data_IF_016662337032
#
_entry.id   IF_016662337032
#
_cell.length_a   1.000
_cell.length_b   1.000
_cell.length_c   1.000
_cell.angle_alpha   90.00
_cell.angle_beta   90.00
_cell.angle_gamma   90.00
#
_symmetry.space_group_name_H-M   'P 1'
#
loop_
_entity.id
_entity.type
_entity.pdbx_description
1 polymer ?
#
# COMPACT_ATOMS: atom_id res chain seq x y z
N UNK A 1 -28.05 -9.63 6.18
CA UNK A 1 -27.09 -9.80 4.24
C UNK A 1 -25.79 -10.81 4.71
N UNK A 2 -26.10 -11.87 3.44
CA UNK A 2 -24.93 -12.92 3.90
C UNK A 2 -23.30 -11.75 3.37
N UNK A 3 -22.56 -11.97 4.15
CA UNK A 3 -21.18 -11.36 3.43
C UNK A 3 -20.20 -12.30 2.72
N UNK A 4 -19.82 -11.65 1.50
CA UNK A 4 -19.26 -12.84 0.20
C UNK A 4 -17.84 -13.14 1.06
N UNK A 5 -17.44 -12.72 1.98
CA UNK A 5 -15.93 -13.81 2.33
C UNK A 5 -16.18 -14.01 4.03
N UNK A 6 -16.01 -14.92 4.31
CA UNK A 6 -16.07 -15.07 6.41
C UNK A 6 -14.70 -14.12 6.60
N UNK A 7 -13.65 -14.26 6.15
CA UNK A 7 -12.52 -13.81 6.45
C UNK A 7 -11.60 -13.18 5.53
N UNK A 8 -10.67 -12.33 5.74
CA UNK A 8 -9.89 -11.65 4.63
C UNK A 8 -8.14 -11.62 5.51
N UNK A 9 -6.89 -11.37 4.47
CA UNK A 9 -5.91 -11.58 5.25
C UNK A 9 -5.38 -10.42 3.88
N UNK A 10 -4.90 -9.61 4.51
CA UNK A 10 -4.34 -8.46 3.52
C UNK A 10 -2.93 -8.66 3.92
N UNK A 11 -1.47 -9.32 3.19
CA UNK A 11 -0.47 -9.18 3.48
C UNK A 11 0.58 -8.19 1.93
N UNK A 12 0.53 -6.85 2.73
CA UNK A 12 1.41 -5.62 2.64
C UNK A 12 2.73 -6.01 2.21
N UNK A 13 3.81 -5.84 1.06
CA UNK A 13 4.96 -6.54 0.58
C UNK A 13 5.27 -5.20 -0.38
N UNK A 14 6.13 -4.55 0.55
CA UNK A 14 6.80 -3.44 -0.34
C UNK A 14 7.66 -3.19 -1.39
N UNK A 15 7.56 -2.50 -2.39
CA UNK A 15 8.82 -2.62 -3.51
C UNK A 15 8.48 -4.40 -4.16
N UNK A 16 7.59 -4.88 -3.81
CA UNK A 16 7.38 -6.29 -4.40
C UNK A 16 6.92 -5.71 -5.86
N UNK A 17 7.58 -6.37 -6.91
CA UNK A 17 7.26 -6.17 -8.41
C UNK A 17 7.24 -7.55 -9.16
N UNK A 18 6.49 -7.61 -10.15
CA UNK A 18 6.41 -8.97 -10.80
C UNK A 18 7.80 -9.20 -11.78
N UNK A 19 8.24 -7.96 -12.30
CA UNK A 19 9.96 -7.98 -12.91
C UNK A 19 10.73 -8.74 -12.26
N UNK A 20 11.29 -8.53 -10.58
CA UNK A 20 11.81 -9.62 -9.93
C UNK A 20 11.01 -10.93 -9.54
N UNK A 21 9.79 -10.73 -9.12
CA UNK A 21 9.38 -12.23 -8.81
C UNK A 21 9.08 -13.17 -9.86
N UNK A 22 8.31 -12.71 -10.92
CA UNK A 22 8.57 -13.98 -12.37
C UNK A 22 9.50 -14.57 -12.80
N UNK A 23 10.60 -13.91 -12.62
CA UNK A 23 12.32 -15.09 -13.13
C UNK A 23 12.19 -15.96 -11.75
N UNK A 24 11.98 -15.61 -10.42
CA UNK A 24 12.05 -15.89 -9.60
C UNK A 24 11.50 -17.09 -8.90
N UNK A 25 10.18 -17.18 -9.46
CA UNK A 25 9.09 -18.10 -9.61
C UNK A 25 9.15 -19.16 -10.88
N UNK A 26 9.61 -18.77 -12.39
CA UNK A 26 10.19 -19.28 -13.17
C UNK A 26 11.30 -20.26 -12.88
N UNK A 27 12.22 -19.83 -11.93
CA UNK A 27 13.22 -21.00 -11.59
C UNK A 27 12.62 -21.90 -10.20
N UNK A 28 11.86 -21.74 -10.02
CA UNK A 28 11.36 -22.55 -8.61
C UNK A 28 11.63 -21.90 -7.44
N UNK A 29 12.36 -20.76 -7.16
CA UNK A 29 12.66 -20.41 -6.03
C UNK A 29 11.72 -19.57 -5.03
N UNK A 30 10.31 -19.48 -5.73
CA UNK A 30 9.46 -19.11 -5.37
C UNK A 30 8.03 -20.05 -4.90
N UNK A 31 8.27 -20.82 -4.68
CA UNK A 31 7.21 -22.28 -4.93
C UNK A 31 5.95 -21.93 -3.87
N UNK A 32 5.86 -21.52 -2.67
CA UNK A 32 4.63 -20.80 -2.28
C UNK A 32 4.13 -19.90 -2.67
N UNK A 33 4.63 -19.14 -3.29
CA UNK A 33 4.28 -17.82 -4.24
C UNK A 33 3.49 -18.24 -5.33
N UNK A 34 4.43 -18.71 -6.12
CA UNK A 34 3.96 -20.00 -7.17
C UNK A 34 2.33 -20.38 -7.33
N UNK A 35 2.51 -21.34 -6.04
CA UNK A 35 1.08 -21.84 -6.13
C UNK A 35 -0.06 -21.00 -5.50
N UNK A 36 0.17 -19.73 -4.87
CA UNK A 36 -0.68 -18.92 -4.78
C UNK A 36 -1.58 -18.06 -5.80
N UNK A 37 -0.38 -17.97 -6.86
CA UNK A 37 -0.33 -17.36 -8.17
C UNK A 37 -1.76 -17.96 -9.03
N UNK A 38 -1.11 -19.32 -9.47
CA UNK A 38 -1.37 -20.64 -10.05
C UNK A 38 -3.18 -20.54 -9.15
N UNK A 39 -3.20 -21.09 -7.61
CA UNK A 39 -4.44 -21.07 -7.24
C UNK A 39 -5.55 -20.09 -7.13
N UNK A 40 -5.05 -18.58 -7.04
CA UNK A 40 -5.64 -17.87 -7.55
C UNK A 40 -5.57 -16.82 -8.57
N UNK A 41 -5.61 -15.27 -8.46
CA UNK A 41 -5.74 -14.66 -9.67
C UNK A 41 -4.82 -13.07 -9.53
N UNK A 42 -3.73 -13.47 -10.12
CA UNK A 42 -2.95 -11.56 -10.30
C UNK A 42 -3.03 -11.24 -11.33
N UNK A 43 -2.21 -9.59 -11.04
CA UNK A 43 -2.44 -8.84 -12.18
C UNK A 43 -1.63 -7.48 -11.50
N UNK A 44 -1.74 -6.48 -11.88
CA UNK A 44 -0.88 -5.52 -12.00
C UNK A 44 -1.54 -3.99 -11.40
N UNK A 45 -1.37 -3.52 -10.55
CA UNK A 45 -1.64 -2.39 -10.51
C UNK A 45 -0.97 -1.12 -10.24
N UNK A 46 -1.92 0.34 -10.66
CA UNK A 46 -0.89 1.44 -10.94
C UNK A 46 -0.20 2.09 -9.69
N UNK A 47 1.18 2.50 -9.78
CA UNK A 47 1.51 2.96 -8.89
C UNK A 47 0.85 4.64 -8.91
N UNK A 48 1.10 5.78 -7.66
CA UNK A 48 1.29 6.88 -7.64
C UNK A 48 2.10 7.56 -8.32
N UNK A 49 2.47 8.68 -8.82
CA UNK A 49 3.61 9.74 -9.27
C UNK A 49 3.89 10.74 -8.65
N UNK A 50 5.28 10.72 -7.31
CA UNK A 50 5.78 9.78 -7.39
C UNK A 50 5.46 8.77 -6.36
N UNK A 51 6.51 7.65 -6.61
CA UNK A 51 6.01 6.28 -5.99
C UNK A 51 6.96 6.31 -4.15
N UNK A 52 5.90 7.05 -3.70
CA UNK A 52 6.45 7.38 -1.98
C UNK A 52 6.32 6.54 -1.35
N UNK A 53 6.64 5.73 -0.10
CA UNK A 53 6.40 4.31 0.59
C UNK A 53 5.15 5.36 1.71
N UNK A 54 4.84 6.29 2.26
CA UNK A 54 4.11 6.75 3.17
C UNK A 54 2.67 7.51 2.42
N UNK A 55 3.24 7.39 1.07
CA UNK A 55 1.65 8.06 0.59
C UNK A 55 1.15 7.00 -0.29
N UNK A 56 1.99 6.27 -0.77
CA UNK A 56 1.11 4.75 -1.22
C UNK A 56 0.94 4.06 -0.18
N UNK A 57 1.01 3.84 0.95
CA UNK A 57 0.65 2.80 2.25
C UNK A 57 -0.68 4.00 2.32
N UNK A 58 -0.45 4.48 2.47
CA UNK A 58 -1.48 5.67 3.41
C UNK A 58 -2.66 5.43 2.13
N UNK A 59 -2.65 5.63 1.41
CA UNK A 59 -3.70 5.36 -0.06
C UNK A 59 -4.32 4.19 0.01
N UNK A 60 -3.57 2.82 0.13
CA UNK A 60 -4.24 1.89 0.36
C UNK A 60 -4.76 1.33 1.70
N UNK A 61 -4.24 2.07 2.54
CA UNK A 61 -5.02 1.89 4.27
C UNK A 61 -6.62 3.04 4.18
N UNK A 62 -6.34 3.88 3.35
CA UNK A 62 -7.43 4.41 2.87
C UNK A 62 -8.60 4.52 2.20
N UNK A 63 -8.03 3.98 1.16
CA UNK A 63 -9.04 3.96 -0.10
C UNK A 63 -9.09 5.68 -1.14
N UNK A 64 -8.10 6.25 -0.56
CA UNK A 64 -8.30 7.83 -0.93
C UNK A 64 -6.84 8.32 -1.63
N UNK A 65 -6.79 9.70 -2.12
CA UNK A 65 -5.73 10.03 -2.67
C UNK A 65 -5.29 10.83 -2.18
N UNK A 66 -3.98 11.22 -2.25
CA UNK A 66 -2.80 12.03 -1.18
C UNK A 66 -3.60 13.35 -1.28
N UNK A 67 -4.40 13.88 -2.23
CA UNK A 67 -4.94 15.17 -1.90
C UNK A 67 -6.63 14.84 -1.04
N UNK A 68 -6.85 13.80 -0.33
CA UNK A 68 -7.75 13.89 0.30
C UNK A 68 -7.19 13.17 1.66
N UNK A 69 -6.30 12.27 1.99
CA UNK A 69 -5.55 11.82 2.98
C UNK A 69 -4.53 13.08 3.38
N UNK A 70 -3.77 13.95 2.90
CA UNK A 70 -2.79 14.78 2.99
C UNK A 70 -1.84 14.08 3.53
N UNK A 71 -1.39 12.62 3.03
CA UNK A 71 0.47 12.40 3.27
C UNK A 71 1.31 12.45 1.73
N UNK A 72 2.02 13.72 1.73
CA UNK A 72 2.43 13.61 0.05
C UNK A 72 4.25 13.06 0.44
N UNK A 73 4.74 12.11 1.45
CA UNK A 73 5.84 12.11 0.98
C UNK A 73 6.66 11.50 2.36
N UNK A 74 7.84 11.51 2.63
CA UNK A 74 8.50 11.09 4.00
C UNK A 74 8.51 12.58 5.06
N UNK A 75 8.15 13.94 4.35
CA UNK A 75 8.00 14.77 4.98
C UNK A 75 7.16 15.53 5.21
N UNK A 76 6.74 16.79 6.32
CA UNK A 76 5.71 17.99 5.54
C UNK A 76 6.46 19.10 6.22
N UNK A 77 6.13 20.02 5.90
CA UNK A 77 5.94 21.43 6.35
C UNK A 77 5.82 21.58 7.80
N UNK A 78 6.64 22.40 8.69
CA UNK A 78 6.17 22.62 10.13
C UNK A 78 5.14 23.35 10.19
N UNK A 79 3.86 23.23 11.60
CA UNK A 79 2.89 24.46 11.82
C UNK A 79 2.97 25.44 11.27
N UNK A 80 4.27 26.15 11.75
CA UNK A 80 4.76 28.14 11.51
C UNK A 80 5.61 28.21 10.10
N UNK A 81 5.22 27.00 8.91
CA UNK A 81 5.78 26.95 7.57
C UNK A 81 7.06 27.47 7.64
N UNK A 82 8.07 27.35 8.15
CA UNK A 82 9.21 27.61 8.20
C UNK A 82 10.63 26.31 8.15
N UNK A 83 10.27 25.61 7.88
CA UNK A 83 10.88 24.05 7.69
C UNK A 83 10.19 23.20 7.58
N UNK A 84 11.08 21.95 7.60
CA UNK A 84 10.09 20.44 7.56
C UNK A 84 10.24 20.01 8.23
N UNK A 85 9.35 18.81 8.82
CA UNK A 85 9.52 17.56 9.16
C UNK A 85 9.19 15.98 8.88
N UNK A 86 9.65 15.31 10.13
CA UNK A 86 9.05 13.78 9.53
C UNK A 86 7.83 13.56 9.31
N UNK A 87 7.20 12.98 8.01
CA UNK A 87 5.92 12.63 8.32
C UNK A 87 5.28 11.63 9.48
N UNK A 88 4.24 12.18 10.29
CA UNK A 88 3.48 11.16 10.82
C UNK A 88 2.07 10.62 10.82
N UNK A 89 1.94 10.20 11.61
CA UNK A 89 0.11 9.41 11.53
C UNK A 89 -1.01 10.63 11.98
N UNK A 90 -0.69 11.59 12.65
CA UNK A 90 -1.50 13.13 12.83
C UNK A 90 -1.14 13.96 11.60
N UNK A 91 -0.52 13.60 10.66
CA UNK A 91 -0.36 14.46 9.29
C UNK A 91 -1.36 13.67 8.71
N UNK A 92 -2.56 12.33 8.62
CA UNK A 92 -3.59 11.56 7.94
C UNK A 92 -4.43 12.22 7.97
N UNK A 93 -5.51 13.59 7.00
CA UNK A 93 -6.85 13.60 7.79
C UNK A 93 -8.05 12.71 7.08
N UNK A 94 -7.65 11.60 6.65
CA UNK A 94 -8.85 10.55 6.82
C UNK A 94 -8.22 9.11 7.57
N UNK A 95 -9.91 8.40 8.29
CA UNK A 95 -9.60 7.32 8.44
C UNK A 95 -9.41 5.96 7.55
N UNK A 96 -8.42 5.67 8.08
CA UNK A 96 -7.87 4.22 7.46
C UNK A 96 -8.83 3.03 7.96
N UNK A 97 -8.56 2.42 6.97
CA UNK A 97 -9.74 0.90 6.82
C UNK A 97 -9.75 0.11 8.61
N UNK A 98 -8.68 0.37 9.79
CA UNK A 98 -8.97 -0.03 10.49
C UNK A 98 -9.37 0.53 11.70
N UNK A 99 -9.45 2.18 11.59
CA UNK A 99 -10.30 3.11 11.99
C UNK A 99 -12.00 2.66 11.85
N UNK A 100 -12.14 2.23 10.49
CA UNK A 100 -13.74 2.30 10.31
C UNK A 100 -14.58 1.11 10.70
N UNK A 101 -13.58 -0.07 10.46
CA UNK A 101 -13.92 -1.23 10.93
C UNK A 101 -14.24 -1.69 12.42
#
# INVERSE_FOLDING_TARGET
MKHPARKVLVIGWDAADWKVLNPLMDQGLMPNLTKLVDSGVMGRIATLDPPLSPTLWTSIATGKRPYKHGIHGFVEPTPNGKGIRPINITGRKVKAIWNIL
#
